data_IF_576168700175
#
_entry.id   IF_576168700175
#
_cell.length_a   1.000
_cell.length_b   1.000
_cell.length_c   1.000
_cell.angle_alpha   90.00
_cell.angle_beta   90.00
_cell.angle_gamma   90.00
#
_symmetry.space_group_name_H-M   'P 1'
#
loop_
_entity.id
_entity.type
_entity.pdbx_description
1 polymer ?
#
# COMPACT_ATOMS: atom_id res chain seq x y z
N UNK A 1 7.97 12.00 33.37
CA UNK A 1 7.35 11.80 31.61
C UNK A 1 6.43 10.92 31.57
N UNK A 2 5.45 11.56 31.13
CA UNK A 2 4.05 11.28 30.45
C UNK A 2 3.83 9.91 30.01
N UNK A 3 2.92 9.28 29.97
CA UNK A 3 2.75 7.29 29.89
C UNK A 3 2.81 7.66 28.45
N UNK A 4 2.40 8.39 27.73
CA UNK A 4 2.08 8.21 26.24
C UNK A 4 3.47 8.77 25.38
N UNK A 5 4.47 9.59 25.72
CA UNK A 5 5.57 9.78 25.51
C UNK A 5 6.81 9.02 25.70
N UNK A 6 6.77 8.04 27.21
CA UNK A 6 7.53 6.80 27.10
C UNK A 6 6.85 5.67 26.30
N UNK A 7 5.62 5.35 26.41
CA UNK A 7 5.20 4.11 25.58
C UNK A 7 5.26 4.68 23.65
N UNK A 8 5.09 6.04 23.24
CA UNK A 8 6.32 6.29 21.82
C UNK A 8 7.63 6.13 21.82
N UNK A 9 8.58 6.41 22.70
CA UNK A 9 10.26 6.04 22.50
C UNK A 9 10.23 4.50 22.40
N UNK A 10 9.24 3.95 23.22
CA UNK A 10 9.24 2.47 23.53
C UNK A 10 9.31 1.58 22.31
N UNK A 11 8.35 2.23 21.56
CA UNK A 11 7.93 1.89 20.32
C UNK A 11 9.16 1.42 18.97
N UNK A 12 9.79 2.32 19.34
CA UNK A 12 11.16 2.15 18.36
C UNK A 12 12.21 1.08 19.10
N UNK A 13 11.92 0.66 19.99
CA UNK A 13 12.65 -1.02 20.01
C UNK A 13 12.36 -2.14 19.31
N UNK A 14 13.25 -2.45 18.45
CA UNK A 14 13.69 -3.06 17.38
C UNK A 14 13.84 -4.57 17.96
N UNK A 15 12.68 -5.01 18.64
CA UNK A 15 12.82 -6.67 19.12
C UNK A 15 12.50 -7.58 18.04
N UNK A 16 12.08 -9.07 18.42
CA UNK A 16 12.22 -10.04 17.67
C UNK A 16 10.33 -9.65 16.16
N UNK A 17 9.48 -9.30 17.43
CA UNK A 17 8.18 -8.85 16.37
C UNK A 17 8.42 -7.63 15.09
N UNK A 18 9.34 -6.60 15.70
CA UNK A 18 9.56 -6.19 14.56
C UNK A 18 10.15 -6.69 13.77
N UNK A 19 11.51 -6.89 13.60
CA UNK A 19 12.33 -8.11 12.27
C UNK A 19 11.30 -8.86 11.61
N UNK A 20 10.82 -9.65 12.15
CA UNK A 20 9.56 -10.18 11.81
C UNK A 20 8.42 -10.20 11.05
N UNK A 21 8.34 -9.10 11.23
CA UNK A 21 6.85 -7.60 10.83
C UNK A 21 7.93 -7.51 9.41
N UNK A 22 9.12 -6.59 9.56
CA UNK A 22 10.02 -6.17 8.65
C UNK A 22 10.22 -7.34 7.09
N UNK A 23 10.22 -8.62 7.69
CA UNK A 23 11.29 -9.22 6.68
C UNK A 23 9.50 -10.18 5.80
N UNK A 24 8.90 -10.53 6.64
CA UNK A 24 7.35 -10.67 5.45
C UNK A 24 6.87 -9.86 4.97
N UNK A 25 6.52 -8.86 5.34
CA UNK A 25 6.24 -7.43 4.81
C UNK A 25 7.50 -6.77 3.45
N UNK A 26 8.46 -6.81 3.86
CA UNK A 26 9.48 -6.72 2.71
C UNK A 26 9.36 -7.72 1.30
N UNK A 27 9.69 -8.95 2.22
CA UNK A 27 9.40 -10.53 1.31
C UNK A 27 8.24 -10.23 0.01
N UNK A 28 6.93 -9.53 1.20
CA UNK A 28 5.34 -9.61 0.12
C UNK A 28 5.46 -8.54 -0.95
N UNK A 29 6.32 -7.17 -0.77
CA UNK A 29 6.56 -6.31 -1.36
C UNK A 29 7.37 -6.78 -2.28
N UNK A 30 8.80 -7.17 -2.21
CA UNK A 30 9.33 -7.37 -3.36
C UNK A 30 8.97 -8.50 -4.43
N UNK A 31 8.43 -9.36 -3.81
CA UNK A 31 7.53 -10.64 -4.62
C UNK A 31 6.45 -9.56 -5.73
N UNK A 32 5.35 -8.88 -4.74
CA UNK A 32 4.53 -8.29 -5.40
C UNK A 32 5.33 -7.24 -7.07
N UNK A 33 6.20 -6.51 -6.18
CA UNK A 33 6.87 -5.73 -7.42
C UNK A 33 7.56 -6.53 -8.18
N UNK A 34 8.59 -8.02 -8.01
CA UNK A 34 9.01 -8.41 -9.02
C UNK A 34 7.94 -9.36 -10.09
N UNK A 35 6.64 -9.48 -9.54
CA UNK A 35 5.49 -10.26 -10.10
C UNK A 35 5.02 -8.62 -11.68
N UNK A 36 5.00 -7.28 -11.10
CA UNK A 36 4.39 -6.66 -11.88
C UNK A 36 5.81 -5.96 -12.95
N UNK A 37 6.77 -6.30 -12.58
CA UNK A 37 8.02 -5.67 -13.10
C UNK A 37 8.05 -6.98 -14.19
N UNK A 38 8.16 -8.09 -13.57
CA UNK A 38 8.11 -9.72 -14.97
C UNK A 38 7.29 -9.39 -15.82
N UNK A 39 5.47 -8.88 -15.44
CA UNK A 39 4.42 -8.35 -16.22
C UNK A 39 4.35 -7.00 -17.48
N UNK A 40 5.48 -6.43 -16.67
CA UNK A 40 5.29 -4.93 -17.68
C UNK A 40 7.20 -5.77 -18.68
N UNK A 41 7.25 -6.41 -18.32
CA UNK A 41 9.03 -6.71 -19.35
C UNK A 41 8.30 -7.58 -20.54
N UNK A 42 7.15 -8.40 -20.33
CA UNK A 42 6.02 -9.23 -20.95
C UNK A 42 5.63 -8.25 -21.82
N UNK A 43 5.01 -7.33 -21.30
CA UNK A 43 3.71 -6.60 -22.17
C UNK A 43 4.74 -6.08 -23.37
N UNK A 44 5.68 -5.11 -22.70
CA UNK A 44 7.02 -4.37 -23.26
C UNK A 44 7.56 -5.33 -24.36
N UNK A 45 8.19 -6.50 -23.85
CA UNK A 45 8.25 -7.33 -25.55
C UNK A 45 7.25 -7.30 -26.74
N UNK A 46 6.24 -7.84 -25.84
CA UNK A 46 5.09 -7.71 -26.40
C UNK A 46 4.85 -6.23 -27.70
N UNK A 47 4.73 -5.30 -26.87
CA UNK A 47 4.30 -4.11 -27.79
C UNK A 47 5.45 -3.96 -29.00
N UNK A 48 6.85 -4.33 -28.35
CA UNK A 48 7.98 -4.31 -29.24
C UNK A 48 7.78 -5.49 -30.42
N UNK A 49 7.35 -6.30 -30.60
CA UNK A 49 6.88 -7.41 -31.20
C UNK A 49 5.59 -6.30 -32.34
N UNK A 50 4.88 -6.40 -31.82
CA UNK A 50 3.96 -5.52 -32.66
C UNK A 50 4.64 -4.33 -33.34
N UNK A 51 5.26 -3.11 -32.94
CA UNK A 51 5.84 -2.09 -33.54
C UNK A 51 6.79 -2.32 -34.40
N UNK A 52 7.55 -3.84 -34.02
CA UNK A 52 8.87 -4.07 -34.54
C UNK A 52 9.72 -3.04 -35.17
N UNK A 53 9.53 -2.03 -34.16
CA UNK A 53 10.78 -0.91 -33.60
C UNK A 53 10.23 0.19 -35.17
N UNK A 54 8.94 -0.21 -35.48
CA UNK A 54 8.59 1.23 -36.03
C UNK A 54 7.64 2.70 -35.15
N UNK A 55 7.98 3.64 -35.62
CA UNK A 55 7.24 4.93 -34.90
C UNK A 55 5.89 4.67 -35.02
N UNK A 56 5.11 5.65 -34.39
CA UNK A 56 3.18 5.37 -34.30
C UNK A 56 3.04 5.74 -35.60
N UNK A 57 3.93 6.57 -36.15
CA UNK A 57 3.39 7.06 -37.98
C UNK A 57 3.44 6.91 -38.90
N UNK A 58 5.00 5.97 -39.40
CA UNK A 58 5.39 4.56 -39.69
C UNK A 58 4.23 3.23 -39.55
N UNK A 59 3.61 3.12 -38.29
CA UNK A 59 2.39 2.23 -38.26
C UNK A 59 0.94 2.32 -39.06
N UNK A 60 0.55 3.66 -38.67
CA UNK A 60 -0.25 4.30 -39.38
C UNK A 60 -0.25 4.21 -40.59
N UNK A 61 0.97 4.92 -41.70
CA UNK A 61 0.89 4.78 -42.72
C UNK A 61 1.06 3.05 -43.24
N UNK A 62 1.85 2.23 -42.85
CA UNK A 62 1.35 1.03 -42.96
C UNK A 62 -0.06 0.55 -42.80
N UNK A 63 -0.73 0.80 -41.87
CA UNK A 63 -1.78 -0.05 -41.95
C UNK A 63 -2.59 0.89 -43.13
N UNK A 64 -2.95 2.38 -43.27
CA UNK A 64 -3.78 2.76 -44.19
C UNK A 64 -3.32 2.00 -45.67
N UNK A 65 -1.96 2.28 -45.92
CA UNK A 65 -1.27 2.00 -47.03
C UNK A 65 -0.91 0.12 -47.24
N UNK A 66 -1.25 -0.15 -46.40
CA UNK A 66 -0.58 -1.84 -46.37
C UNK A 66 -1.59 -2.63 -47.13
N UNK A 67 -1.12 -3.65 -47.44
CA UNK A 67 -1.49 -5.08 -47.91
C UNK A 67 -2.84 -5.74 -47.05
N UNK A 68 -3.99 -6.11 -47.14
CA UNK A 68 -5.28 -7.09 -46.15
C UNK A 68 -3.96 -7.61 -45.45
N UNK A 69 -3.18 -8.36 -46.21
CA UNK A 69 -2.26 -9.55 -45.07
C UNK A 69 -1.97 -8.88 -43.62
N UNK A 70 -0.74 -7.74 -44.35
CA UNK A 70 -0.55 -7.52 -43.55
C UNK A 70 -0.97 -6.50 -42.10
N UNK A 71 -2.25 -5.82 -42.34
CA UNK A 71 -4.02 -5.68 -41.63
C UNK A 71 -3.93 -6.60 -40.78
N UNK A 72 -3.89 -7.55 -41.16
CA UNK A 72 -4.96 -8.93 -40.34
C UNK A 72 -3.80 -9.44 -39.53
N UNK A 73 -2.11 -9.07 -39.58
CA UNK A 73 -1.36 -10.01 -38.65
C UNK A 73 -1.64 -9.15 -37.52
N UNK A 74 -1.32 -7.73 -38.26
CA UNK A 74 -0.92 -6.78 -37.09
C UNK A 74 -2.23 -6.69 -36.40
N UNK A 75 -3.53 -6.97 -36.59
CA UNK A 75 -5.20 -6.95 -35.87
C UNK A 75 -4.42 -8.36 -34.95
N UNK A 76 -4.14 -9.42 -35.35
CA UNK A 76 -3.73 -10.68 -34.33
C UNK A 76 -2.89 -10.74 -33.54
N UNK A 77 -1.68 -9.60 -33.94
CA UNK A 77 -0.68 -9.70 -32.54
C UNK A 77 -1.29 -8.39 -31.58
N UNK A 78 -2.12 -7.44 -32.09
CA UNK A 78 -2.92 -6.41 -30.93
C UNK A 78 -3.88 -7.64 -30.02
N UNK A 79 -4.23 -8.22 -31.06
CA UNK A 79 -5.55 -9.26 -29.92
C UNK A 79 -4.98 -10.04 -29.07
N UNK A 80 -3.61 -10.36 -29.36
CA UNK A 80 -2.50 -11.35 -28.69
C UNK A 80 -1.89 -10.05 -27.40
N UNK A 81 -1.96 -9.11 -27.89
CA UNK A 81 -1.30 -8.15 -26.67
C UNK A 81 -1.95 -7.58 -25.67
N UNK A 82 -3.29 -7.46 -26.06
CA UNK A 82 -4.51 -6.86 -25.24
C UNK A 82 -4.92 -8.45 -24.44
N UNK A 83 -4.85 -9.84 -24.65
CA UNK A 83 -4.98 -10.84 -23.86
C UNK A 83 -4.31 -10.61 -23.29
N UNK A 84 -2.68 -10.51 -23.19
CA UNK A 84 -2.11 -10.83 -22.09
C UNK A 84 -1.90 -9.68 -21.82
N UNK A 85 -1.91 -8.18 -21.86
CA UNK A 85 -2.69 -7.10 -21.35
C UNK A 85 -3.44 -7.46 -19.76
N UNK A 86 -5.24 -8.06 -20.51
CA UNK A 86 -6.26 -7.86 -19.83
C UNK A 86 -6.06 -8.94 -18.52
N UNK A 87 -5.65 -10.06 -19.23
CA UNK A 87 -5.45 -11.18 -18.29
C UNK A 87 -4.35 -11.68 -17.00
N UNK A 88 -3.39 -10.59 -18.02
CA UNK A 88 -1.82 -10.98 -16.88
C UNK A 88 -2.23 -9.91 -15.56
N UNK A 89 -3.01 -8.85 -16.16
CA UNK A 89 -3.05 -7.41 -15.23
C UNK A 89 -4.20 -8.51 -14.23
N UNK A 90 -5.30 -8.77 -14.73
CA UNK A 90 -5.98 -10.00 -13.86
C UNK A 90 -5.56 -11.24 -12.92
N UNK A 91 -4.93 -11.79 -13.43
CA UNK A 91 -3.90 -12.92 -12.87
C UNK A 91 -2.64 -12.22 -11.79
N UNK A 92 -1.95 -11.25 -12.24
CA UNK A 92 -1.24 -10.59 -11.40
C UNK A 92 -1.51 -9.84 -10.14
N UNK A 93 -2.83 -9.31 -10.45
CA UNK A 93 -3.81 -8.57 -8.87
C UNK A 93 -4.19 -10.00 -8.42
N UNK A 94 -4.57 -10.91 -8.57
CA UNK A 94 -5.24 -12.41 -7.94
C UNK A 94 -3.90 -12.71 -6.63
N UNK A 95 -2.90 -12.94 -8.22
CA UNK A 95 -1.54 -13.34 -7.01
C UNK A 95 -1.48 -12.73 -5.91
N UNK A 96 -1.20 -10.88 -6.72
CA UNK A 96 -0.64 -9.89 -5.30
C UNK A 96 -1.78 -10.26 -4.37
N UNK A 97 -2.96 -9.85 -4.41
CA UNK A 97 -3.84 -10.30 -3.79
C UNK A 97 -3.68 -11.47 -2.57
N UNK A 98 -3.20 -12.69 -3.44
CA UNK A 98 -3.31 -13.83 -2.00
C UNK A 98 -2.16 -13.77 -1.61
N UNK A 99 -1.02 -12.91 -1.96
CA UNK A 99 0.40 -13.09 -1.08
C UNK A 99 0.18 -12.12 -0.15
N UNK A 100 -0.89 -11.00 -0.62
CA UNK A 100 -1.23 -10.24 0.63
C UNK A 100 -1.67 -10.44 1.65
N UNK A 101 -2.66 -11.14 1.36
CA UNK A 101 -3.53 -11.93 2.18
C UNK A 101 -3.11 -12.29 3.16
N UNK A 102 -1.91 -13.69 2.49
CA UNK A 102 -1.54 -14.23 3.23
C UNK A 102 -0.18 -13.75 4.35
N UNK A 103 0.49 -13.00 3.55
CA UNK A 103 1.39 -11.79 4.44
C UNK A 103 0.42 -11.12 5.63
N UNK A 104 -0.77 -10.46 5.81
CA UNK A 104 -1.88 -10.23 6.61
C UNK A 104 -2.06 -11.12 7.51
N UNK A 105 -2.20 -12.26 7.44
CA UNK A 105 -2.78 -13.88 8.26
C UNK A 105 -1.27 -13.88 8.93
N UNK A 106 -0.31 -14.52 8.37
CA UNK A 106 0.99 -14.66 8.82
C UNK A 106 1.27 -13.20 10.36
N UNK A 107 1.19 -12.32 9.25
CA UNK A 107 1.93 -11.39 10.56
C UNK A 107 0.85 -11.21 11.86
N UNK A 108 -0.68 -11.34 11.78
CA UNK A 108 -1.51 -10.62 12.56
C UNK A 108 -1.54 -12.16 13.36
N UNK A 109 -1.60 -13.39 13.17
CA UNK A 109 -1.28 -14.58 13.93
C UNK A 109 0.00 -14.45 14.86
N UNK A 110 1.11 -13.91 14.64
CA UNK A 110 2.44 -13.89 15.02
C UNK A 110 2.04 -13.18 16.25
N UNK A 111 1.86 -11.85 15.59
CA UNK A 111 1.79 -10.89 16.73
C UNK A 111 0.87 -10.61 18.12
N UNK A 112 -0.38 -11.98 17.72
CA UNK A 112 -1.42 -12.02 18.89
C UNK A 112 -0.97 -13.41 19.44
N UNK A 113 -0.45 -13.99 18.67
CA UNK A 113 -0.02 -15.38 19.23
C UNK A 113 -0.55 -16.61 19.10
N UNK A 114 -1.22 -16.54 17.86
CA UNK A 114 -2.33 -17.57 17.55
C UNK A 114 -1.99 -18.35 16.43
N UNK A 115 -2.22 -19.27 16.02
CA UNK A 115 -2.10 -20.90 15.16
C UNK A 115 -2.22 -20.47 13.71
N UNK A 116 -1.86 -20.64 12.91
CA UNK A 116 -1.86 -20.66 11.69
C UNK A 116 -3.22 -21.51 10.90
N UNK A 117 -4.62 -21.33 10.42
CA UNK A 117 -5.60 -21.93 10.38
C UNK A 117 -5.54 -21.90 8.71
N UNK A 118 -5.43 -22.72 8.04
CA UNK A 118 -5.67 -22.80 6.29
C UNK A 118 -7.00 -22.48 6.00
N UNK A 119 -8.20 -23.16 6.87
CA UNK A 119 -9.24 -22.83 6.56
C UNK A 119 -9.70 -21.48 6.54
N UNK A 120 -8.85 -20.48 7.60
CA UNK A 120 -9.14 -18.90 7.69
C UNK A 120 -8.79 -18.06 6.73
N UNK A 121 -7.85 -18.86 5.88
CA UNK A 121 -7.33 -17.78 4.40
C UNK A 121 -8.05 -17.52 3.82
N UNK A 122 -9.21 -18.33 2.84
CA UNK A 122 -10.14 -17.65 2.05
C UNK A 122 -10.62 -16.19 2.95
N UNK A 123 -11.15 -16.34 4.17
CA UNK A 123 -11.66 -15.14 5.08
C UNK A 123 -10.95 -13.92 5.12
N UNK A 124 -9.36 -14.34 4.97
CA UNK A 124 -8.63 -13.12 4.49
C UNK A 124 -8.57 -12.75 3.45
N UNK A 125 -8.85 -13.41 2.35
CA UNK A 125 -9.01 -12.86 1.08
C UNK A 125 -10.47 -12.12 0.81
N UNK A 126 -11.36 -12.46 1.71
CA UNK A 126 -12.50 -11.59 1.19
C UNK A 126 -12.80 -10.58 1.99
N UNK A 127 -11.86 -10.61 3.48
CA UNK A 127 -11.10 -9.21 3.60
C UNK A 127 -10.71 -8.48 3.42
N UNK A 128 -9.62 -8.82 2.26
CA UNK A 128 -8.46 -8.23 1.86
C UNK A 128 -9.70 -7.09 0.51
N UNK A 129 -10.07 -7.96 -0.31
CA UNK A 129 -11.04 -7.81 -0.97
C UNK A 129 -12.39 -6.65 -0.59
N UNK A 130 -12.86 -6.99 0.07
CA UNK A 130 -13.83 -5.52 1.10
C UNK A 130 -12.61 -4.61 1.26
N UNK A 131 -11.99 -4.33 1.66
CA UNK A 131 -10.71 -3.41 1.84
C UNK A 131 -10.23 -2.73 0.95
N UNK A 132 -10.11 -3.73 -0.37
CA UNK A 132 -10.12 -2.74 -1.28
C UNK A 132 -10.99 -1.53 -1.86
N UNK A 133 -12.47 -2.45 -1.62
CA UNK A 133 -13.90 -1.91 -1.69
C UNK A 133 -14.17 -0.38 -0.92
N UNK A 134 -13.40 -0.72 0.51
CA UNK A 134 -13.84 0.33 1.31
C UNK A 134 -12.32 1.59 1.06
N UNK A 135 -11.46 0.80 0.49
CA UNK A 135 -10.36 1.89 -0.32
C UNK A 135 -10.62 2.62 -1.19
N UNK A 136 -11.25 2.32 -2.45
CA UNK A 136 -11.80 2.91 -3.15
C UNK A 136 -12.86 4.19 -2.99
N UNK A 137 -13.83 3.64 -2.40
CA UNK A 137 -14.86 4.72 -1.88
C UNK A 137 -14.07 6.22 -1.07
N UNK A 138 -13.15 5.20 0.06
CA UNK A 138 -12.23 6.39 0.82
C UNK A 138 -11.76 7.07 -0.25
N UNK A 139 -11.06 7.02 -1.29
CA UNK A 139 -9.95 7.59 -2.26
C UNK A 139 -11.26 8.41 -2.83
N UNK A 140 -12.39 7.90 -3.55
CA UNK A 140 -13.48 9.12 -4.25
C UNK A 140 -13.64 10.21 -3.04
N UNK A 141 -13.84 9.46 -1.68
CA UNK A 141 -14.31 10.91 -0.76
C UNK A 141 -13.09 11.94 -0.22
N UNK A 142 -11.68 11.40 -0.42
CA UNK A 142 -10.35 11.85 -0.55
C UNK A 142 -10.71 12.85 -2.04
N UNK A 143 -10.92 12.60 -2.72
CA UNK A 143 -10.57 13.18 -4.16
C UNK A 143 -12.12 14.69 -4.05
N UNK A 144 -12.98 14.68 -3.72
CA UNK A 144 -13.88 15.33 -3.35
C UNK A 144 -13.70 16.35 -2.28
N UNK A 145 -13.10 16.04 -1.26
CA UNK A 145 -12.59 16.49 -0.44
C UNK A 145 -11.37 18.10 -0.92
N UNK A 146 -10.24 17.14 -2.05
CA UNK A 146 -9.10 17.68 -2.49
C UNK A 146 -9.66 18.96 -3.60
N UNK A 147 -10.54 18.51 -3.88
CA UNK A 147 -11.61 19.53 -5.05
C UNK A 147 -12.10 20.57 -4.16
N UNK A 148 -12.56 20.51 -3.23
CA UNK A 148 -13.34 21.93 -2.35
C UNK A 148 -12.14 22.52 -1.73
N UNK A 149 -10.71 22.02 -0.81
CA UNK A 149 -10.40 22.25 -0.18
C UNK A 149 -9.67 23.82 -1.28
N UNK A 150 -8.93 24.05 -2.63
CA UNK A 150 -8.46 25.81 -3.15
C UNK A 150 -8.80 26.60 -3.05
N UNK A 151 -10.43 26.25 -2.97
CA UNK A 151 -11.60 27.49 -3.08
C UNK A 151 -11.42 28.47 -1.62
N UNK A 152 -10.46 28.26 -0.44
CA UNK A 152 -9.79 29.30 0.16
C UNK A 152 -8.49 29.53 0.87
N UNK A 153 -7.84 29.32 0.54
CA UNK A 153 -6.02 29.73 0.68
C UNK A 153 -5.33 29.43 -0.36
N UNK A 154 -4.83 30.20 -1.06
CA UNK A 154 -3.99 30.56 -2.08
C UNK A 154 -2.50 29.96 -1.74
N UNK A 155 -2.22 30.71 -0.82
CA UNK A 155 -0.80 31.03 -0.73
C UNK A 155 -0.02 29.75 0.15
N UNK A 156 -1.22 28.65 0.58
CA UNK A 156 -0.80 27.78 1.18
C UNK A 156 -1.35 26.03 1.10
N UNK A 157 -1.59 26.37 -0.13
CA UNK A 157 -2.42 25.23 -1.09
C UNK A 157 -1.41 23.79 -1.52
N UNK A 158 -0.30 24.19 -1.39
CA UNK A 158 0.49 23.19 -1.63
C UNK A 158 0.83 22.29 0.10
N UNK A 159 1.53 23.12 0.97
CA UNK A 159 1.49 22.38 2.28
C UNK A 159 0.25 21.74 3.23
N UNK A 160 -0.67 22.64 2.84
CA UNK A 160 -2.12 21.68 3.05
C UNK A 160 -2.50 21.05 2.67
N UNK A 161 -2.23 21.19 0.97
CA UNK A 161 -2.63 19.59 0.44
C UNK A 161 -1.78 18.46 0.73
N UNK A 162 -0.50 18.22 0.73
CA UNK A 162 0.37 17.29 1.37
C UNK A 162 0.07 17.10 2.94
N UNK A 163 -0.37 17.91 3.32
CA UNK A 163 -0.62 17.22 4.70
C UNK A 163 -2.35 17.29 5.17
N UNK A 164 -2.99 17.29 4.53
CA UNK A 164 -4.49 17.10 4.33
C UNK A 164 -4.23 15.35 3.85
N UNK A 165 -3.82 15.03 2.64
CA UNK A 165 -3.24 13.72 1.80
C UNK A 165 -2.71 13.09 3.12
N UNK A 166 -1.95 13.33 3.18
CA UNK A 166 -0.69 12.81 4.43
C UNK A 166 -1.64 12.27 5.81
N UNK A 167 -2.43 12.95 6.64
CA UNK A 167 -3.42 12.80 7.65
C UNK A 167 -4.50 11.66 6.97
N UNK A 168 -4.98 11.58 5.99
CA UNK A 168 -6.23 11.14 5.48
C UNK A 168 -5.00 9.57 5.20
N UNK A 169 -4.38 8.88 4.57
CA UNK A 169 -3.67 8.12 4.52
C UNK A 169 -3.03 7.78 5.54
N UNK A 170 -2.49 8.59 6.82
CA UNK A 170 -2.74 7.71 7.96
C UNK A 170 -3.63 6.77 8.45
N UNK A 171 -4.58 8.14 8.69
CA UNK A 171 -6.49 7.57 9.33
C UNK A 171 -6.13 6.20 8.88
N UNK A 172 -6.59 6.02 7.15
CA UNK A 172 -6.70 5.05 6.83
C UNK A 172 -5.75 3.70 6.84
N UNK A 173 -4.67 4.55 7.10
CA UNK A 173 -3.67 2.95 7.88
C UNK A 173 -4.28 2.16 8.84
N UNK A 174 -4.15 3.63 9.92
CA UNK A 174 -4.94 3.33 11.54
C UNK A 174 -6.06 2.26 11.18
N UNK A 175 -7.03 2.70 10.43
CA UNK A 175 -8.54 2.00 10.65
C UNK A 175 -7.88 0.62 9.85
N UNK A 176 -7.16 0.23 8.72
CA UNK A 176 -6.83 -0.78 8.08
C UNK A 176 -6.07 -2.11 9.20
N UNK A 177 -5.54 -1.43 10.23
CA UNK A 177 -4.39 -2.31 10.84
C UNK A 177 -5.30 -2.41 12.41
N UNK A 178 -6.39 -1.81 12.73
CA UNK A 178 -7.75 -1.99 13.88
C UNK A 178 -8.48 -3.39 12.87
N UNK A 179 -9.26 -3.19 11.39
CA UNK A 179 -9.90 -4.48 11.05
C UNK A 179 -8.89 -5.47 11.67
N UNK A 180 -7.88 -5.47 10.72
CA UNK A 180 -7.26 -6.82 10.71
C UNK A 180 -6.81 -7.41 12.47
N UNK A 181 -6.37 -6.26 12.67
CA UNK A 181 -6.54 -6.68 14.34
C UNK A 181 -8.21 -7.62 14.93
N UNK A 182 -9.02 -7.15 14.71
CA UNK A 182 -10.07 -7.78 15.10
C UNK A 182 -10.82 -8.29 14.18
N UNK A 183 -10.02 -8.76 13.14
CA UNK A 183 -10.25 -9.93 11.81
C UNK A 183 -9.71 -10.98 12.74
N UNK A 184 -8.36 -10.80 12.54
CA UNK A 184 -7.28 -11.87 13.55
C UNK A 184 -7.90 -12.54 14.88
N UNK A 185 -8.73 -11.65 15.75
CA UNK A 185 -9.03 -12.24 17.13
C UNK A 185 -10.89 -12.81 16.80
N UNK A 186 -11.58 -12.21 15.50
CA UNK A 186 -12.64 -12.88 15.63
C UNK A 186 -13.08 -13.69 14.14
N UNK A 187 -12.26 -13.27 13.37
CA UNK A 187 -12.64 -14.20 11.63
C UNK A 187 -13.56 -14.16 11.44
N UNK A 188 -14.62 -13.05 11.21
CA UNK A 188 -16.05 -12.53 11.04
C UNK A 188 -15.27 -11.15 10.17
N UNK A 189 -15.71 -11.11 9.02
CA UNK A 189 -15.18 -10.10 7.96
C UNK A 189 -16.28 -8.97 8.64
N UNK A 190 -16.91 -8.62 8.10
CA UNK A 190 -18.05 -7.75 8.51
C UNK A 190 -17.94 -7.36 10.06
N UNK A 191 -17.99 -8.18 10.87
CA UNK A 191 -17.93 -8.03 12.49
C UNK A 191 -16.55 -7.03 12.60
N UNK A 192 -15.56 -7.57 11.78
CA UNK A 192 -13.89 -6.78 12.01
C UNK A 192 -14.10 -5.26 11.88
N UNK A 193 -15.27 -4.61 10.86
CA UNK A 193 -15.17 -3.80 10.63
C UNK A 193 -16.06 -2.44 11.39
N UNK A 194 -17.17 -3.53 12.05
CA UNK A 194 -17.88 -2.81 12.52
C UNK A 194 -16.80 -2.60 14.57
N UNK A 195 -16.21 -3.88 14.54
CA UNK A 195 -15.33 -3.96 15.85
C UNK A 195 -14.14 -3.06 15.53
N UNK A 196 -13.65 -2.46 14.30
CA UNK A 196 -12.74 -1.91 14.50
C UNK A 196 -13.07 -0.28 14.98
N UNK A 197 -14.55 -0.17 14.59
CA UNK A 197 -15.31 1.51 14.87
C UNK A 197 -15.60 1.66 16.33
N UNK A 198 -15.68 0.29 17.20
CA UNK A 198 -15.85 0.11 18.34
C UNK A 198 -14.56 0.45 19.07
N UNK A 199 -13.54 -0.41 18.66
CA UNK A 199 -12.51 0.11 19.41
C UNK A 199 -11.96 1.56 18.92
N UNK A 200 -12.13 2.26 17.96
CA UNK A 200 -11.66 3.46 17.73
C UNK A 200 -12.11 4.64 18.97
N UNK A 201 -13.73 3.84 18.85
CA UNK A 201 -14.58 4.85 19.89
C UNK A 201 -14.02 4.78 21.11
N UNK A 202 -14.02 3.26 21.98
CA UNK A 202 -13.50 3.28 23.17
C UNK A 202 -11.84 3.89 23.25
N UNK A 203 -11.32 4.09 22.21
CA UNK A 203 -9.81 4.35 22.43
C UNK A 203 -9.42 5.69 21.84
N UNK A 204 -10.34 7.07 21.84
CA UNK A 204 -10.36 8.10 21.05
C UNK A 204 -9.55 8.81 21.40
N UNK A 205 -9.18 9.15 23.06
CA UNK A 205 -8.60 9.99 23.43
C UNK A 205 -6.86 9.37 23.30
N UNK A 206 -6.62 7.84 23.39
CA UNK A 206 -5.44 7.79 23.28
C UNK A 206 -4.67 7.49 21.43
N UNK A 207 -6.18 7.04 21.09
CA UNK A 207 -5.58 7.06 19.26
C UNK A 207 -5.59 8.38 18.84
N UNK A 208 -5.84 9.41 19.54
CA UNK A 208 -5.64 10.78 18.38
C UNK A 208 -4.28 11.55 18.86
N UNK A 209 -3.79 11.42 20.50
CA UNK A 209 -2.81 11.01 20.69
C UNK A 209 -1.38 10.24 19.71
N UNK A 210 -1.93 9.04 19.29
CA UNK A 210 -0.90 8.28 18.88
C UNK A 210 -0.92 9.09 17.25
N UNK A 211 -2.10 9.56 17.19
CA UNK A 211 -2.18 9.75 15.50
C UNK A 211 -1.10 11.49 15.39
N UNK A 212 -1.52 12.03 16.13
CA UNK A 212 -0.25 13.33 16.55
C UNK A 212 0.76 12.95 16.59
N UNK A 213 1.55 12.08 17.46
CA UNK A 213 2.69 11.56 17.55
C UNK A 213 3.50 11.09 16.00
N UNK A 214 2.18 10.09 15.70
CA UNK A 214 2.84 9.40 14.38
C UNK A 214 2.56 10.57 12.88
N UNK A 215 1.76 12.05 13.14
CA UNK A 215 1.90 12.39 11.59
C UNK A 215 3.27 13.33 11.94
N UNK A 216 3.63 13.72 13.21
CA UNK A 216 4.72 14.45 13.34
C UNK A 216 5.84 13.37 13.22
N UNK A 217 6.05 12.41 13.35
CA UNK A 217 6.82 11.24 13.08
C UNK A 217 7.22 11.60 11.50
N UNK A 218 6.06 11.18 10.92
CA UNK A 218 5.91 10.98 9.36
C UNK A 218 6.66 12.32 9.03
N UNK A 219 6.07 13.39 9.28
CA UNK A 219 6.90 14.99 8.23
C UNK A 219 8.39 15.09 8.75
N UNK A 220 8.83 14.37 9.79
CA UNK A 220 10.23 14.45 10.67
C UNK A 220 10.96 13.43 9.62
N UNK A 221 10.16 12.18 9.19
CA UNK A 221 10.79 11.60 8.57
C UNK A 221 10.93 11.91 6.99
N UNK A 222 10.02 12.79 6.71
CA UNK A 222 10.05 13.04 5.34
C UNK A 222 11.28 14.50 5.06
N UNK A 223 11.31 15.02 5.94
CA UNK A 223 11.84 15.64 6.15
C UNK A 223 13.94 15.36 6.34
N UNK A 224 13.91 14.26 6.80
CA UNK A 224 15.20 13.53 7.19
C UNK A 224 15.67 13.25 5.67
N UNK A 225 14.63 12.06 4.77
CA UNK A 225 14.64 11.68 3.45
C UNK A 225 14.52 12.81 2.32
N UNK A 226 14.31 14.20 2.44
CA UNK A 226 14.57 15.01 1.67
C UNK A 226 15.82 15.63 1.60
N UNK A 227 16.46 15.61 3.16
CA UNK A 227 18.04 15.51 3.50
C UNK A 227 18.69 14.81 2.73
N UNK A 228 18.77 13.55 3.73
CA UNK A 228 19.47 12.29 2.68
C UNK A 228 19.39 12.30 0.73
N UNK A 229 17.90 12.57 0.43
CA UNK A 229 18.24 12.96 -0.69
C UNK A 229 19.41 13.90 -1.71
N UNK A 230 19.51 15.15 -1.47
CA UNK A 230 20.18 16.15 -1.54
C UNK A 230 21.99 15.69 -1.59
N UNK A 231 22.11 15.03 -0.20
CA UNK A 231 23.29 14.30 -0.20
C UNK A 231 23.83 13.47 -0.90
N UNK A 232 22.89 12.31 -1.04
CA UNK A 232 23.32 11.20 -2.24
C UNK A 232 23.52 11.36 -3.90
N UNK A 233 23.12 13.23 -4.31
CA UNK A 233 22.57 13.05 -5.61
C UNK A 233 23.86 13.17 -6.73
N UNK A 234 24.76 12.14 -6.63
CA UNK A 234 25.75 11.52 -7.12
C UNK A 234 25.80 10.10 -7.63
N UNK A 235 24.51 9.11 -7.08
CA UNK A 235 23.91 8.06 -7.36
C UNK A 235 22.90 7.90 -8.27
N UNK A 236 22.42 7.41 -9.27
CA UNK A 236 21.59 7.25 -10.41
C UNK A 236 19.94 7.31 -9.18
N UNK A 237 19.41 8.47 -9.51
CA UNK A 237 18.74 9.41 -8.58
C UNK A 237 17.25 8.95 -8.65
N UNK A 238 16.94 8.15 -9.45
CA UNK A 238 15.75 7.22 -9.38
C UNK A 238 15.54 5.90 -8.80
N UNK A 239 16.60 5.25 -8.92
CA UNK A 239 16.22 3.94 -8.40
C UNK A 239 16.70 4.28 -6.83
N UNK A 240 17.74 4.62 -6.49
CA UNK A 240 18.30 5.27 -5.08
C UNK A 240 17.16 5.68 -4.43
N UNK A 241 16.14 7.24 -5.02
CA UNK A 241 14.84 7.76 -4.67
C UNK A 241 14.19 6.33 -4.29
N UNK A 242 13.83 5.32 -5.05
CA UNK A 242 12.66 4.61 -4.94
C UNK A 242 13.01 3.71 -3.87
N UNK A 243 14.04 2.68 -3.92
CA UNK A 243 14.64 2.19 -2.59
C UNK A 243 14.43 2.46 -1.37
N UNK A 244 14.96 3.74 -1.38
CA UNK A 244 15.29 4.94 0.10
C UNK A 244 13.31 4.58 0.72
N UNK A 245 12.66 5.18 -0.03
CA UNK A 245 11.44 5.67 -0.05
C UNK A 245 10.57 4.46 0.32
N UNK A 246 10.89 3.19 -0.14
CA UNK A 246 10.11 1.52 -0.45
C UNK A 246 10.87 1.56 1.25
N UNK A 247 12.05 1.33 1.61
CA UNK A 247 12.34 1.00 2.78
C UNK A 247 11.94 1.82 4.24
N UNK A 248 12.28 3.27 3.91
CA UNK A 248 11.56 4.14 4.53
C UNK A 248 9.68 3.96 5.53
N UNK A 249 9.12 3.40 3.97
CA UNK A 249 7.76 3.27 4.27
C UNK A 249 7.66 2.34 5.13
N UNK A 250 8.39 1.20 4.48
CA UNK A 250 8.36 -0.31 5.30
C UNK A 250 8.51 -0.12 6.83
N UNK A 251 9.38 0.38 7.01
CA UNK A 251 10.36 0.46 8.75
C UNK A 251 8.95 1.54 9.49
N UNK A 252 8.40 2.38 8.32
CA UNK A 252 7.02 3.04 9.16
C UNK A 252 6.09 2.64 9.40
N UNK A 253 5.12 1.46 8.35
CA UNK A 253 4.37 0.92 8.55
C UNK A 253 4.53 -0.21 9.45
N UNK A 254 5.69 -0.96 9.46
CA UNK A 254 6.03 -1.85 10.69
C UNK A 254 5.74 -1.32 12.33
N UNK A 255 6.19 -0.35 12.09
CA UNK A 255 6.39 0.77 13.45
C UNK A 255 4.79 1.06 13.82
N UNK A 256 4.56 1.32 13.16
CA UNK A 256 2.95 1.98 13.66
C UNK A 256 2.21 1.14 13.61
N UNK A 257 2.44 -0.03 13.10
CA UNK A 257 1.39 -1.40 13.29
C UNK A 257 1.55 -1.78 14.62
N UNK A 258 2.82 -1.93 15.45
CA UNK A 258 3.46 -2.72 16.90
C UNK A 258 3.03 -1.20 17.55
N UNK A 259 2.92 0.43 17.00
CA UNK A 259 2.79 1.34 18.57
C UNK A 259 1.04 1.51 18.68
N UNK A 260 0.39 0.98 17.29
CA UNK A 260 -1.04 0.89 17.62
C UNK A 260 -1.26 -0.13 18.42
N UNK A 261 -1.38 -1.83 18.11
CA UNK A 261 -0.78 -2.86 19.07
C UNK A 261 -0.98 -2.29 20.52
N UNK A 262 0.34 -1.94 21.01
CA UNK A 262 0.20 -1.30 22.33
C UNK A 262 0.04 -0.22 22.70
N UNK A 263 -0.96 0.49 21.92
CA UNK A 263 -2.28 1.49 22.22
C UNK A 263 -3.31 0.82 22.46
N UNK A 264 -3.57 0.53 21.96
CA UNK A 264 -4.43 -0.67 22.08
C UNK A 264 -4.95 -1.62 23.29
N UNK A 265 -3.74 -2.76 22.98
CA UNK A 265 -3.63 -3.75 23.81
C UNK A 265 -3.68 -3.61 25.46
N UNK A 266 -3.09 -2.77 25.88
CA UNK A 266 -3.31 -2.31 27.48
C UNK A 266 -4.79 -2.14 28.49
N UNK A 267 -5.73 -2.72 27.48
CA UNK A 267 -7.07 -2.87 28.58
C UNK A 267 -7.02 -4.52 28.10
N UNK A 268 -7.15 -5.36 27.20
CA UNK A 268 -7.31 -6.46 26.97
C UNK A 268 -6.35 -7.65 27.83
N UNK A 269 -5.36 -7.18 28.41
CA UNK A 269 -4.66 -7.96 29.27
C UNK A 269 -4.66 -7.48 31.02
N UNK A 270 -5.79 -6.67 31.51
CA UNK A 270 -6.39 -6.15 32.56
C UNK A 270 -7.69 -6.60 33.05
#
# INVERSE_FOLDING_TARGET
MNKHIKNYLNSFKFNNKYWYTLFIDGFTFLFITLLFLGLGKILEMKAYAISNGKTTEELKVLLLSGSVENSKLFLDNVKIFTFYLVIGILLALIVALLVYSLSRNIVWNKLLKRDFVRKKFWAWNGLSVLMIIILFFYLLFYKVIEIFLPLGVTMFQFIFRGLVGSTLVLIFMVFLFLVNYSFATENKVWFSIGNAFHLIKLNWKRLWKMFILTLITWVLLRVLLYYIYIWFKIIPQELFSSILNITAILLFLVWLRLYLLRTIGRRELT
#
